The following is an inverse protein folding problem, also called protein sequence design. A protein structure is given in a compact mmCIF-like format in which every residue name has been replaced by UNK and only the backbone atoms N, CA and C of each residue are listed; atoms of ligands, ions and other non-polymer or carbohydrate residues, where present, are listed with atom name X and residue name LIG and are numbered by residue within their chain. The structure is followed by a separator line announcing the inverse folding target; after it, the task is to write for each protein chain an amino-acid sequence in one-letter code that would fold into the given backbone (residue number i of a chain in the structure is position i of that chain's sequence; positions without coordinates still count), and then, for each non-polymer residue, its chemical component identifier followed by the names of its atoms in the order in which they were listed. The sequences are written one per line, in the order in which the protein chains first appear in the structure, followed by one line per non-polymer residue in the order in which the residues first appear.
data_IF_700381803298
#
_entry.id   IF_700381803298
#
_cell.length_a   1.000
_cell.length_b   1.000
_cell.length_c   1.000
_cell.angle_alpha   90.00
_cell.angle_beta   90.00
_cell.angle_gamma   90.00
#
_symmetry.space_group_name_H-M   'P 1'
#
loop_
_entity.id
_entity.type
_entity.pdbx_description
1 polymer ?
#
# COMPACT_ATOMS: atom_id res chain seq x y z
N UNK A 1 10.59 0.76 -15.78
CA UNK A 1 10.11 -0.20 -14.62
C UNK A 1 9.25 -1.31 -15.05
N UNK A 2 10.11 -2.72 -14.80
CA UNK A 2 10.05 -3.86 -15.43
C UNK A 2 8.90 -4.80 -14.66
N UNK A 3 7.83 -4.89 -14.64
CA UNK A 3 6.71 -5.51 -14.06
C UNK A 3 6.63 -7.31 -14.42
N UNK A 4 7.64 -7.79 -13.76
CA UNK A 4 8.25 -8.99 -14.31
C UNK A 4 7.73 -9.77 -13.80
N UNK A 5 6.29 -9.86 -12.36
CA UNK A 5 5.40 -11.35 -12.52
C UNK A 5 4.61 -10.59 -11.56
N UNK A 6 3.06 -10.86 -11.66
CA UNK A 6 1.77 -11.02 -10.84
C UNK A 6 2.09 -11.44 -9.11
N UNK A 7 3.14 -11.74 -8.82
CA UNK A 7 3.77 -12.33 -7.42
C UNK A 7 4.70 -11.23 -6.60
N UNK A 8 4.92 -10.36 -5.80
CA UNK A 8 6.00 -9.91 -5.38
C UNK A 8 6.85 -10.35 -4.72
N UNK A 9 8.30 -9.33 -5.48
CA UNK A 9 9.56 -10.48 -5.59
C UNK A 9 10.21 -9.25 -4.53
N UNK A 10 11.61 -9.45 -3.97
CA UNK A 10 12.01 -9.00 -3.67
C UNK A 10 12.62 -7.09 -3.78
N UNK A 11 12.80 -6.27 -3.25
CA UNK A 11 12.78 -5.09 -3.11
C UNK A 11 11.42 -4.52 -3.81
N UNK A 12 10.48 -4.75 -4.29
CA UNK A 12 9.12 -4.34 -4.21
C UNK A 12 8.38 -3.36 -2.96
N UNK A 13 8.09 -2.15 -3.84
CA UNK A 13 7.34 -1.42 -3.10
C UNK A 13 5.97 -1.81 -2.29
N UNK A 14 5.80 -1.64 -1.16
CA UNK A 14 4.09 -2.63 -0.80
C UNK A 14 3.98 -1.69 0.37
N UNK A 15 2.57 -1.72 1.00
CA UNK A 15 1.49 -0.91 1.67
C UNK A 15 1.18 -1.76 2.45
N UNK A 16 1.49 -1.66 3.93
CA UNK A 16 0.23 -2.71 4.86
C UNK A 16 -0.98 -2.02 4.70
N UNK A 17 -1.85 -2.91 4.86
CA UNK A 17 -3.34 -2.65 5.04
C UNK A 17 -4.42 -3.19 5.91
N UNK A 18 -3.66 -3.64 7.09
CA UNK A 18 -4.24 -3.81 8.37
C UNK A 18 -3.21 -3.40 9.33
N UNK A 19 -3.76 -2.80 10.78
CA UNK A 19 -3.59 -2.82 11.97
C UNK A 19 -3.14 -3.70 12.78
N UNK A 20 -1.42 -4.26 12.75
CA UNK A 20 -1.46 -5.31 13.86
C UNK A 20 -0.26 -4.54 15.00
N UNK A 21 -1.08 -3.77 16.00
CA UNK A 21 -0.02 -3.70 17.08
C UNK A 21 0.24 -4.91 17.97
N UNK A 22 0.36 -5.62 17.78
CA UNK A 22 1.59 -6.63 18.37
C UNK A 22 2.79 -6.59 17.75
N UNK A 23 2.81 -6.39 16.76
CA UNK A 23 4.18 -5.62 15.68
C UNK A 23 4.57 -4.90 15.58
N UNK A 24 3.69 -3.61 15.80
CA UNK A 24 3.66 -2.55 15.40
C UNK A 24 3.71 -2.09 13.94
N UNK A 25 2.85 -2.42 13.00
CA UNK A 25 2.23 -2.22 11.92
C UNK A 25 0.92 -1.35 11.48
N UNK A 26 0.73 -0.46 11.18
CA UNK A 26 0.05 -0.12 11.23
C UNK A 26 -0.56 0.43 9.62
N UNK A 27 -2.23 0.17 9.49
CA UNK A 27 -2.61 0.55 8.13
C UNK A 27 -1.87 2.26 7.18
N UNK A 28 -1.40 1.47 6.05
CA UNK A 28 -0.85 3.40 5.27
C UNK A 28 1.06 2.90 5.58
N UNK A 29 1.11 2.55 6.06
CA UNK A 29 2.70 2.09 6.37
C UNK A 29 3.16 1.55 5.30
N UNK A 30 4.14 2.23 4.53
CA UNK A 30 5.41 1.85 3.32
C UNK A 30 5.76 1.09 3.54
N UNK A 31 6.93 0.58 2.88
CA UNK A 31 8.53 -0.39 3.04
C UNK A 31 8.72 -1.13 1.69
N UNK A 32 9.65 -1.89 1.59
CA UNK A 32 10.60 -2.30 0.61
C UNK A 32 10.41 -3.62 0.99
N UNK A 33 10.00 -4.89 0.56
CA UNK A 33 10.65 -6.30 0.57
C UNK A 33 12.03 -6.28 0.41
N UNK A 34 12.61 -7.15 1.38
CA UNK A 34 14.19 -7.45 1.76
C UNK A 34 14.69 -8.91 1.45
N UNK A 35 13.55 -9.19 1.75
CA UNK A 35 13.36 -11.00 1.85
C UNK A 35 12.13 -11.48 1.88
N UNK A 36 12.02 -12.50 0.66
CA UNK A 36 10.97 -13.23 0.50
C UNK A 36 10.78 -14.63 0.16
N UNK A 37 10.36 -15.17 0.82
CA UNK A 37 10.40 -16.90 0.89
C UNK A 37 9.07 -17.32 0.69
N UNK A 38 8.58 -18.53 -0.28
CA UNK A 38 7.10 -19.24 -0.25
C UNK A 38 7.32 -19.82 1.04
N UNK A 39 6.05 -20.16 2.06
CA UNK A 39 5.96 -20.70 2.81
C UNK A 39 5.60 -21.93 2.88
N UNK A 40 3.82 -21.75 1.86
CA UNK A 40 2.48 -22.65 1.61
C UNK A 40 1.96 -21.87 0.56
N UNK A 41 1.13 -22.75 -0.24
CA UNK A 41 0.00 -21.96 -1.21
C UNK A 41 -0.34 -20.51 -0.73
N UNK A 42 -1.06 -20.38 0.44
CA UNK A 42 -1.60 -19.10 0.81
C UNK A 42 -0.36 -18.20 0.99
N UNK A 43 1.02 -18.39 2.12
CA UNK A 43 1.29 -17.64 2.97
C UNK A 43 2.79 -17.33 2.11
N UNK A 44 3.84 -15.96 2.27
CA UNK A 44 5.05 -16.15 2.21
C UNK A 44 5.17 -15.36 3.61
N UNK A 45 6.45 -15.72 3.88
CA UNK A 45 7.44 -15.51 5.04
C UNK A 45 8.08 -14.28 4.26
N UNK A 46 7.99 -13.25 5.00
CA UNK A 46 8.43 -11.96 4.10
C UNK A 46 9.20 -11.19 5.75
N UNK A 47 10.56 -10.59 4.82
CA UNK A 47 10.96 -9.49 5.68
C UNK A 47 11.21 -8.15 4.95
N UNK A 48 10.29 -6.96 5.61
CA UNK A 48 10.24 -5.57 4.84
C UNK A 48 10.87 -4.62 5.72
N UNK A 49 11.55 -3.99 4.85
CA UNK A 49 11.81 -2.75 5.62
C UNK A 49 10.88 -1.65 5.60
N UNK A 50 10.51 -1.45 6.82
CA UNK A 50 9.45 -0.34 7.02
C UNK A 50 9.85 1.07 6.58
N UNK A 51 9.48 2.19 6.19
CA UNK A 51 9.58 3.34 6.07
C UNK A 51 9.36 3.84 7.65
N UNK A 52 10.92 4.64 7.46
CA UNK A 52 11.33 5.58 9.23
C UNK A 52 11.46 4.62 10.38
N UNK A 53 11.76 3.16 10.11
CA UNK A 53 11.48 2.21 11.67
C UNK A 53 13.03 1.70 11.19
N UNK A 54 13.46 1.59 12.28
CA UNK A 54 14.91 0.76 13.05
C UNK A 54 14.94 -0.47 12.22
N UNK A 55 13.90 -1.26 12.54
CA UNK A 55 14.30 -2.68 12.23
C UNK A 55 13.16 -3.25 11.16
N UNK A 56 13.50 -4.24 10.70
CA UNK A 56 12.80 -4.75 9.70
C UNK A 56 11.26 -5.95 10.04
N UNK A 57 10.13 -5.63 9.77
CA UNK A 57 9.11 -6.34 9.90
C UNK A 57 9.47 -7.96 9.27
N UNK A 58 9.12 -8.66 9.76
CA UNK A 58 9.32 -10.13 9.99
C UNK A 58 8.01 -11.02 9.98
N UNK A 59 7.32 -11.50 9.39
CA UNK A 59 6.12 -12.17 9.21
C UNK A 59 5.39 -13.10 8.04
N UNK A 60 4.54 -13.77 8.63
CA UNK A 60 3.58 -14.23 7.07
C UNK A 60 2.49 -12.75 6.45
N UNK A 61 2.92 -13.20 5.09
CA UNK A 61 2.03 -12.21 4.37
C UNK A 61 1.31 -12.98 3.78
N UNK A 62 -0.07 -12.44 3.22
CA UNK A 62 -0.84 -13.18 2.35
C UNK A 62 -0.59 -13.23 0.66
N UNK A 63 -0.37 -14.07 0.19
CA UNK A 63 -0.50 -14.29 -1.35
C UNK A 63 -1.35 -13.68 -2.29
N UNK A 64 -2.37 -14.41 -1.60
CA UNK A 64 -3.94 -13.94 -2.29
C UNK A 64 -3.94 -12.64 -2.75
N UNK A 65 -3.54 -11.60 -1.72
CA UNK A 65 -3.86 -10.27 -1.22
C UNK A 65 -3.36 -8.98 -2.54
N UNK A 66 -1.92 -9.28 -2.80
CA UNK A 66 -1.60 -8.88 -3.81
C UNK A 66 -2.18 -8.98 -4.93
N UNK A 67 -2.66 -7.67 -5.98
CA UNK A 67 -3.36 -7.83 -7.09
C UNK A 67 -4.65 -7.96 -7.03
N UNK A 68 -5.31 -8.19 -5.79
CA UNK A 68 -6.88 -8.30 -5.36
C UNK A 68 -7.45 -7.05 -6.01
N UNK A 69 -8.79 -7.54 -7.06
CA UNK A 69 -9.89 -6.45 -6.87
C UNK A 69 -10.46 -6.26 -6.21
N UNK A 70 -10.77 -7.32 -4.89
CA UNK A 70 -11.79 -7.60 -4.08
C UNK A 70 -11.33 -6.36 -2.92
N UNK A 71 -12.11 -5.63 -2.44
CA UNK A 71 -11.99 -5.19 -0.85
C UNK A 71 -12.17 -6.42 -0.13
N UNK A 72 -11.27 -7.23 0.22
CA UNK A 72 -11.60 -8.06 1.43
C UNK A 72 -12.66 -7.86 2.23
N UNK A 73 -13.87 -8.84 2.30
CA UNK A 73 -14.61 -8.80 3.01
C UNK A 73 -13.79 -9.58 4.66
N UNK A 74 -13.44 -8.14 5.33
CA UNK A 74 -12.74 -8.73 6.67
C UNK A 74 -13.71 -9.29 7.55
N UNK A 75 -14.88 -9.20 7.67
CA UNK A 75 -16.11 -10.11 8.39
C UNK A 75 -15.69 -11.64 8.58
N UNK A 76 -15.33 -11.60 6.60
CA UNK A 76 -16.16 -13.25 6.81
C UNK A 76 -14.21 -14.17 6.88
N UNK A 77 -12.79 -13.52 6.95
CA UNK A 77 -11.53 -13.95 7.10
C UNK A 77 -11.02 -13.62 8.26
N UNK A 78 -11.58 -13.35 9.43
CA UNK A 78 -11.09 -13.47 10.58
C UNK A 78 -9.87 -14.22 11.30
N UNK A 79 -10.22 -15.39 10.51
CA UNK A 79 -9.09 -16.62 10.51
C UNK A 79 -7.78 -16.54 9.78
N UNK A 80 -7.29 -15.27 8.69
CA UNK A 80 -6.26 -15.32 7.54
C UNK A 80 -5.52 -14.16 8.76
N UNK A 81 -6.64 -13.23 9.23
CA UNK A 81 -5.82 -12.13 9.96
C UNK A 81 -5.53 -12.65 11.58
N UNK A 82 -5.85 -13.69 12.20
CA UNK A 82 -4.99 -14.07 13.48
C UNK A 82 -3.46 -14.89 13.18
N UNK A 83 -3.74 -15.56 11.28
CA UNK A 83 -1.92 -16.37 10.84
C UNK A 83 -1.28 -15.38 10.53
N UNK A 84 -1.52 -14.22 9.92
CA UNK A 84 -0.37 -12.84 8.98
C UNK A 84 -1.05 -11.85 8.66
N UNK A 85 -0.31 -11.02 8.32
CA UNK A 85 -0.54 -9.85 8.08
C UNK A 85 -0.98 -9.73 6.66
N UNK A 86 -1.60 -8.36 6.20
CA UNK A 86 -2.03 -7.97 4.70
C UNK A 86 -1.17 -6.94 4.04
N UNK A 87 -0.54 -6.90 3.09
CA UNK A 87 0.35 -6.10 2.22
C UNK A 87 -0.47 -6.67 0.67
N UNK A 88 -0.31 -5.33 0.38
CA UNK A 88 -0.16 -4.96 -1.11
C UNK A 88 1.02 -4.13 -2.22
N UNK A 89 0.95 -4.11 -3.19
CA UNK A 89 1.84 -3.24 -3.71
C UNK A 89 1.60 -1.83 -3.42
N UNK A 90 2.89 -1.16 -3.52
CA UNK A 90 2.52 0.35 -2.70
C UNK A 90 3.15 1.47 -3.86
N UNK A 91 3.21 0.73 -5.07
CA UNK A 91 3.94 2.00 -6.41
C UNK A 91 3.05 2.93 -6.71
N UNK A 92 1.34 2.93 -6.31
CA UNK A 92 0.84 3.88 -6.63
C UNK A 92 0.00 4.09 -5.38
N UNK A 93 -0.88 4.99 -5.14
CA UNK A 93 -1.58 5.56 -3.56
C UNK A 93 -2.74 5.80 -4.45
N UNK A 94 -3.82 5.71 -3.84
CA UNK A 94 -5.05 6.39 -4.28
C UNK A 94 -4.71 8.15 -3.26
N UNK A 95 -5.39 9.03 -3.47
CA UNK A 95 -5.42 9.99 -2.76
C UNK A 95 -6.22 9.99 -1.18
N UNK A 96 -6.57 9.36 -0.90
CA UNK A 96 -7.42 9.03 0.18
C UNK A 96 -6.17 8.04 1.08
N UNK A 97 -6.22 6.93 0.28
CA UNK A 97 -4.65 6.30 0.99
C UNK A 97 -3.26 7.32 1.58
N UNK A 98 -3.29 8.16 0.76
CA UNK A 98 -1.93 9.33 1.25
C UNK A 98 -2.09 10.27 2.09
N UNK A 99 -3.40 10.58 2.38
CA UNK A 99 -3.55 11.59 3.75
C UNK A 99 -2.62 10.96 4.86
N UNK A 100 -2.80 12.60 5.08
CA UNK A 100 -1.43 12.32 6.60
C UNK A 100 -0.09 11.96 5.92
N UNK A 101 0.39 11.55 4.82
CA UNK A 101 1.69 11.37 4.24
C UNK A 101 2.46 12.35 3.80
N UNK A 102 3.88 13.11 3.04
CA UNK A 102 4.03 13.86 2.35
C UNK A 102 5.13 13.11 1.88
N UNK A 103 5.40 13.81 0.59
CA UNK A 103 6.84 12.99 -0.45
C UNK A 103 7.16 14.79 -1.03
N UNK A 104 8.56 14.64 -1.13
CA UNK A 104 9.43 15.78 -1.94
C UNK A 104 8.95 15.73 -3.21
N UNK A 105 8.32 14.84 -4.06
CA UNK A 105 8.21 15.08 -5.47
C UNK A 105 6.88 14.06 -5.54
N UNK A 106 5.64 14.32 -6.11
CA UNK A 106 4.41 14.31 -6.19
C UNK A 106 4.34 14.06 -7.92
N UNK A 107 4.02 12.80 -8.27
CA UNK A 107 3.36 12.43 -9.36
C UNK A 107 1.75 12.27 -9.35
N UNK A 108 0.75 13.22 -9.73
CA UNK A 108 -0.28 12.79 -9.78
C UNK A 108 -1.23 12.71 -11.02
N UNK A 109 -1.99 11.66 -11.46
CA UNK A 109 -2.68 11.56 -11.93
C UNK A 109 -4.37 12.04 -11.91
N UNK A 110 -4.77 13.02 -12.61
CA UNK A 110 -5.96 13.93 -12.42
C UNK A 110 -7.03 12.92 -13.19
N UNK A 111 -7.60 11.83 -12.48
CA UNK A 111 -8.74 11.55 -13.75
C UNK A 111 -10.09 11.98 -13.09
N UNK A 112 -10.78 12.61 -13.74
CA UNK A 112 -12.71 12.96 -13.31
C UNK A 112 -13.41 11.60 -13.66
N UNK A 113 -14.40 11.10 -12.71
CA UNK A 113 -15.54 10.39 -12.80
C UNK A 113 -16.38 11.20 -13.14
N UNK A 114 -17.38 10.34 -13.57
CA UNK A 114 -19.20 11.35 -13.98
C UNK A 114 -19.88 11.81 -12.34
N UNK A 115 -19.38 10.90 -11.68
CA UNK A 115 -20.45 11.22 -10.38
C UNK A 115 -19.50 12.73 -9.67
N UNK A 116 -18.25 13.12 -9.89
CA UNK A 116 -17.70 13.44 -8.99
C UNK A 116 -18.11 15.15 -9.19
N UNK A 117 -19.02 16.07 -8.62
CA UNK A 117 -19.18 17.21 -8.52
C UNK A 117 -18.01 18.00 -8.53
N UNK A 118 -17.96 19.60 -8.80
CA UNK A 118 -16.83 20.03 -8.47
C UNK A 118 -16.35 20.05 -7.59
N UNK A 119 -17.29 20.54 -6.80
CA UNK A 119 -16.36 20.61 -5.17
C UNK A 119 -15.90 19.41 -4.71
N UNK A 120 -16.65 18.21 -4.72
CA UNK A 120 -15.85 17.27 -4.49
C UNK A 120 -14.12 17.03 -5.43
N UNK A 121 -14.39 17.76 -6.56
CA UNK A 121 -13.27 17.91 -7.28
C UNK A 121 -11.88 18.40 -6.72
N UNK A 122 -12.38 19.70 -6.38
CA UNK A 122 -11.60 20.74 -5.90
C UNK A 122 -11.32 20.33 -4.03
N UNK A 123 -11.64 19.67 -3.77
CA UNK A 123 -11.61 18.90 -2.32
C UNK A 123 -10.32 17.89 -2.20
N UNK A 124 -10.90 16.95 -3.26
CA UNK A 124 -9.73 15.80 -3.82
C UNK A 124 -8.08 16.21 -4.22
N UNK A 125 -8.38 17.13 -5.12
CA UNK A 125 -7.08 18.08 -5.80
C UNK A 125 -6.59 18.64 -4.65
N UNK A 126 -7.35 19.38 -4.11
CA UNK A 126 -6.72 19.72 -2.89
C UNK A 126 -5.67 18.98 -1.76
N UNK A 127 -6.50 18.15 -1.74
CA UNK A 127 -5.71 17.21 -1.02
C UNK A 127 -4.27 16.52 -1.28
N UNK A 128 -4.81 16.06 -2.74
CA UNK A 128 -3.71 15.76 -3.81
C UNK A 128 -2.59 16.17 -3.94
N UNK A 129 -2.70 17.43 -3.89
CA UNK A 129 -1.82 19.08 -4.05
C UNK A 129 -0.62 18.94 -2.77
N UNK A 130 -1.57 19.16 -1.41
CA UNK A 130 -0.39 18.92 -0.29
C UNK A 130 0.22 17.93 0.06
N UNK A 131 0.13 17.01 -0.65
CA UNK A 131 0.97 15.66 -0.39
C UNK A 131 2.74 16.18 -1.48
N UNK A 132 2.83 17.04 -1.69
CA UNK A 132 3.88 17.22 -2.63
C UNK A 132 4.53 18.66 -1.67
N UNK A 133 6.18 18.38 -1.18
CA UNK A 133 6.75 18.93 -0.24
C UNK A 133 7.14 19.87 -1.05
N UNK A 134 8.06 20.02 -2.54
CA UNK A 134 9.08 20.62 -3.18
C UNK A 134 8.69 20.49 -4.73
N UNK A 135 8.01 19.57 -5.04
CA UNK A 135 7.36 19.30 -6.87
C UNK A 135 6.47 18.57 -6.96
N UNK A 136 5.27 18.98 -7.62
CA UNK A 136 4.56 18.46 -8.04
C UNK A 136 3.52 18.31 -9.65
N UNK A 137 3.82 16.93 -10.18
CA UNK A 137 3.88 16.74 -11.83
C UNK A 137 2.07 16.43 -11.66
N UNK A 138 1.16 17.36 -12.54
CA UNK A 138 0.02 16.62 -12.65
C UNK A 138 0.14 16.19 -14.28
N UNK A 139 -0.88 14.43 -14.33
CA UNK A 139 -1.17 14.08 -15.31
C UNK A 139 -2.56 14.05 -15.96
N UNK A 140 -3.24 14.48 -16.84
CA UNK A 140 -4.61 14.39 -16.73
C UNK A 140 -5.15 14.73 -18.16
#
# INVERSE_FOLDING_TARGET
MQFESAEPTVNDRVICLRNNHKVGIYNGMLGIIEGLKSKDDQWFKAEIKMDGEQDSYEGLILKSQFNSQEAMNFSKNRYLTIKGDLFDFGYALTVHKAQGSQAKRVVLFEERFSQMDENMWRRWLYTAVTRAEEELFIVG
#
